data_IF_943863619176
#
_entry.id   IF_943863619176
#
_cell.length_a   1.000
_cell.length_b   1.000
_cell.length_c   1.000
_cell.angle_alpha   90.00
_cell.angle_beta   90.00
_cell.angle_gamma   90.00
#
_symmetry.space_group_name_H-M   'P 1'
#
loop_
_entity.id
_entity.type
_entity.pdbx_description
1 polymer ?
#
# COMPACT_ATOMS: atom_id res chain seq x y z
N UNK A 1 -67.26 -43.80 63.27
CA UNK A 1 -66.69 -43.19 64.49
C UNK A 1 -65.45 -42.56 64.10
N UNK A 2 -65.29 -40.97 64.07
CA UNK A 2 -64.10 -40.62 63.90
C UNK A 2 -63.49 -40.11 62.58
N UNK A 3 -63.88 -39.17 62.04
CA UNK A 3 -62.62 -38.08 60.79
C UNK A 3 -61.12 -38.46 60.64
N UNK A 4 -60.68 -38.32 59.54
CA UNK A 4 -59.29 -38.09 59.05
C UNK A 4 -59.53 -37.53 57.94
N UNK A 5 -59.20 -36.14 57.53
CA UNK A 5 -58.73 -35.70 56.17
C UNK A 5 -57.66 -35.21 56.59
N UNK A 6 -56.65 -35.55 55.32
CA UNK A 6 -55.50 -35.03 54.79
C UNK A 6 -55.61 -34.56 53.53
N UNK A 7 -55.63 -33.75 53.20
CA UNK A 7 -55.24 -32.38 51.50
C UNK A 7 -53.34 -32.76 51.33
N UNK A 8 -53.61 -33.16 50.51
CA UNK A 8 -52.07 -32.88 49.65
C UNK A 8 -52.41 -32.22 48.27
N UNK A 9 -52.25 -31.52 48.27
CA UNK A 9 -51.10 -30.83 46.99
C UNK A 9 -51.16 -31.10 45.66
N UNK A 10 -51.42 -30.30 44.43
CA UNK A 10 -51.26 -29.40 43.12
C UNK A 10 -49.81 -29.64 42.97
N UNK A 11 -48.48 -30.08 42.48
CA UNK A 11 -47.87 -29.53 42.39
C UNK A 11 -47.65 -29.22 40.76
N UNK A 12 -47.93 -27.83 40.69
CA UNK A 12 -47.51 -27.00 39.33
C UNK A 12 -45.81 -27.13 39.34
N UNK A 13 -45.87 -27.72 38.37
CA UNK A 13 -43.95 -27.90 37.66
C UNK A 13 -43.61 -26.37 37.10
N UNK A 14 -43.59 -25.26 37.25
CA UNK A 14 -43.17 -24.12 36.63
C UNK A 14 -42.11 -24.16 36.27
N UNK A 15 -41.50 -24.73 34.57
CA UNK A 15 -40.28 -24.63 34.11
C UNK A 15 -40.04 -23.63 33.49
N UNK A 16 -39.08 -22.99 34.99
CA UNK A 16 -38.51 -21.27 34.38
C UNK A 16 -37.39 -22.10 33.20
N UNK A 17 -37.47 -21.35 32.23
CA UNK A 17 -36.41 -21.34 31.03
C UNK A 17 -35.72 -20.13 31.00
N UNK A 18 -34.36 -20.38 31.96
CA UNK A 18 -33.33 -19.64 31.93
C UNK A 18 -32.72 -19.52 30.70
N UNK A 19 -33.28 -18.17 29.84
CA UNK A 19 -32.16 -18.05 28.51
C UNK A 19 -31.36 -17.62 29.02
N UNK A 20 -30.16 -18.45 29.02
CA UNK A 20 -28.49 -17.85 29.64
C UNK A 20 -28.54 -17.21 28.01
N UNK A 21 -28.55 -15.58 28.19
CA UNK A 21 -27.98 -14.89 27.11
C UNK A 21 -26.21 -14.85 27.53
N UNK A 22 -25.98 -15.83 26.35
CA UNK A 22 -23.99 -16.05 26.20
C UNK A 22 -24.28 -14.92 25.45
N UNK A 23 -23.91 -13.36 25.99
CA UNK A 23 -23.07 -12.02 25.40
C UNK A 23 -21.70 -12.69 25.56
N UNK A 24 -21.56 -13.18 24.39
CA UNK A 24 -20.19 -13.37 23.44
C UNK A 24 -19.73 -11.99 23.58
N UNK A 25 -18.91 -11.28 24.58
CA UNK A 25 -18.16 -10.11 24.36
C UNK A 25 -17.08 -10.95 23.65
N UNK A 26 -16.82 -10.05 22.37
CA UNK A 26 -15.63 -10.50 21.83
C UNK A 26 -14.85 -10.29 22.39
N UNK A 27 -13.52 -10.59 23.52
CA UNK A 27 -12.45 -10.39 23.74
C UNK A 27 -11.67 -9.05 22.88
N UNK A 28 -11.28 -8.17 23.70
CA UNK A 28 -10.81 -7.10 22.71
C UNK A 28 -9.11 -7.44 23.17
N UNK A 29 -8.90 -8.05 22.02
CA UNK A 29 -7.56 -8.80 21.87
C UNK A 29 -7.21 -7.70 22.33
N UNK A 30 -5.96 -7.51 22.75
CA UNK A 30 -4.86 -6.28 23.79
C UNK A 30 -3.97 -6.62 22.65
N UNK A 31 -3.63 -5.05 21.90
CA UNK A 31 -2.34 -5.13 21.29
C UNK A 31 -1.32 -4.91 21.45
N UNK A 32 -0.69 -5.71 21.21
CA UNK A 32 0.90 -5.56 21.64
C UNK A 32 1.90 -4.53 20.97
N UNK A 33 1.53 -3.77 20.44
CA UNK A 33 1.87 -2.21 20.15
C UNK A 33 0.71 -1.13 19.93
N UNK A 34 1.38 0.48 20.00
CA UNK A 34 0.88 1.12 20.04
C UNK A 34 0.95 1.96 18.86
N UNK A 35 0.23 2.56 18.11
CA UNK A 35 0.72 4.07 16.93
C UNK A 35 0.49 4.98 17.13
N UNK A 36 2.26 5.23 16.80
CA UNK A 36 2.99 6.37 16.62
C UNK A 36 2.94 7.00 15.33
N UNK A 37 3.35 8.18 15.23
CA UNK A 37 3.85 8.97 14.13
C UNK A 37 5.31 8.97 13.64
N UNK A 38 5.78 8.74 12.45
CA UNK A 38 7.20 8.44 12.18
C UNK A 38 7.86 9.52 12.21
N UNK A 39 9.00 9.71 12.01
CA UNK A 39 9.72 11.03 11.07
C UNK A 39 9.12 11.14 9.83
N UNK A 40 8.74 10.66 9.25
CA UNK A 40 7.88 11.09 7.93
C UNK A 40 6.29 11.18 8.09
N UNK A 41 6.05 11.11 9.38
CA UNK A 41 4.60 11.85 9.88
C UNK A 41 3.23 10.65 9.44
N UNK A 42 3.47 9.64 9.12
CA UNK A 42 2.88 7.99 8.77
C UNK A 42 2.91 7.38 9.93
N UNK A 43 1.51 7.19 10.31
CA UNK A 43 1.11 5.95 11.34
C UNK A 43 1.79 4.64 11.31
N UNK A 44 2.55 4.59 12.24
CA UNK A 44 3.23 3.09 12.33
C UNK A 44 3.15 2.66 13.94
N UNK A 45 3.28 1.10 13.46
CA UNK A 45 3.24 0.57 14.74
C UNK A 45 4.59 0.65 16.06
N UNK A 46 4.38 0.77 17.07
CA UNK A 46 5.79 0.75 17.98
C UNK A 46 5.56 -0.56 18.55
N UNK A 47 6.27 -1.53 18.79
CA UNK A 47 6.40 -2.40 19.62
C UNK A 47 7.43 -2.23 20.67
N UNK A 48 6.51 -3.14 21.66
CA UNK A 48 7.80 -3.41 23.04
C UNK A 48 9.09 -3.84 22.69
N UNK A 49 10.28 -3.68 23.49
CA UNK A 49 11.63 -3.95 22.79
C UNK A 49 11.85 -5.80 22.83
N UNK A 50 10.98 -6.09 23.75
CA UNK A 50 10.45 -7.79 23.89
C UNK A 50 10.09 -8.50 22.75
N UNK A 51 9.14 -7.66 21.84
CA UNK A 51 8.86 -7.97 20.63
C UNK A 51 10.02 -8.47 19.75
N UNK A 52 10.69 -9.70 19.39
CA UNK A 52 11.06 -10.22 18.52
C UNK A 52 10.80 -11.08 17.46
N UNK A 53 9.36 -10.87 17.44
CA UNK A 53 8.89 -11.18 15.77
C UNK A 53 9.33 -10.01 14.90
N UNK A 54 10.23 -11.49 13.96
CA UNK A 54 10.48 -10.69 12.49
C UNK A 54 9.56 -10.10 11.65
N UNK A 55 8.16 -10.73 12.05
CA UNK A 55 7.42 -10.18 11.04
C UNK A 55 6.04 -9.73 12.09
N UNK A 56 6.57 -8.79 13.03
CA UNK A 56 5.74 -7.91 13.65
C UNK A 56 4.83 -6.96 12.82
N UNK A 57 5.64 -6.06 12.13
CA UNK A 57 5.09 -5.25 11.08
C UNK A 57 4.09 -5.41 9.86
N UNK A 58 3.99 -6.59 9.97
CA UNK A 58 2.92 -7.42 8.95
C UNK A 58 1.63 -8.34 9.62
N UNK A 59 1.87 -8.55 10.58
CA UNK A 59 0.94 -9.73 11.21
C UNK A 59 -0.38 -9.24 11.05
N UNK A 60 -0.59 -7.88 11.55
CA UNK A 60 -1.95 -6.85 11.05
C UNK A 60 -2.42 -6.62 9.83
N UNK A 61 -1.74 -6.75 8.39
CA UNK A 61 -1.96 -6.50 7.32
C UNK A 61 -2.90 -7.57 6.85
N UNK A 62 -3.92 -6.92 6.35
CA UNK A 62 -5.63 -7.32 5.52
C UNK A 62 -4.93 -7.08 3.79
N UNK A 63 -3.53 -6.68 3.51
CA UNK A 63 -3.87 -6.54 1.65
C UNK A 63 -2.15 -7.20 1.56
N UNK A 64 -1.29 -6.65 2.46
CA UNK A 64 0.59 -6.39 1.85
C UNK A 64 0.84 -7.98 3.22
N UNK A 65 -0.03 -9.18 3.23
CA UNK A 65 0.48 -10.10 3.70
C UNK A 65 2.02 -10.93 2.99
N UNK A 66 2.73 -11.82 4.06
CA UNK A 66 3.87 -11.99 3.91
C UNK A 66 3.66 -13.47 2.39
N UNK A 67 4.16 -13.74 1.35
CA UNK A 67 3.94 -14.36 0.33
C UNK A 67 3.31 -13.60 -0.78
N UNK A 68 1.90 -13.03 0.07
CA UNK A 68 1.32 -12.16 -1.32
C UNK A 68 2.46 -11.87 -2.75
N UNK A 69 1.88 -11.54 -3.90
CA UNK A 69 1.98 -10.80 -4.74
C UNK A 69 1.17 -10.05 -5.45
N UNK A 70 1.43 -8.87 -6.57
CA UNK A 70 0.88 -8.34 -7.21
C UNK A 70 1.38 -7.33 -7.97
N UNK A 71 1.20 -8.25 -9.57
CA UNK A 71 1.73 -7.82 -10.90
C UNK A 71 0.92 -6.51 -11.16
N UNK A 72 1.67 -5.94 -11.29
CA UNK A 72 1.15 -4.42 -12.51
C UNK A 72 1.87 -4.36 -13.47
N UNK A 73 0.95 -4.04 -14.45
CA UNK A 73 1.09 -3.91 -15.83
C UNK A 73 1.41 -2.22 -16.08
N UNK A 74 2.47 -2.45 -16.55
CA UNK A 74 3.30 -0.68 -16.60
C UNK A 74 3.08 0.24 -18.13
N UNK A 75 2.81 1.40 -18.19
CA UNK A 75 2.52 2.07 -19.39
C UNK A 75 3.30 3.14 -18.51
N UNK A 76 4.25 4.11 -19.67
CA UNK A 76 4.76 5.57 -19.93
C UNK A 76 4.17 5.96 -21.30
N UNK A 77 3.05 7.49 -20.97
CA UNK A 77 2.60 8.25 -22.51
C UNK A 77 3.44 9.29 -21.78
N UNK A 78 4.30 9.56 -23.35
CA UNK A 78 4.68 11.00 -23.19
C UNK A 78 3.94 12.40 -23.16
N UNK A 79 4.64 13.68 -23.27
CA UNK A 79 3.56 14.71 -23.58
C UNK A 79 2.98 14.94 -24.51
N UNK A 80 3.03 14.29 -25.85
CA UNK A 80 2.74 14.07 -27.28
C UNK A 80 1.36 13.08 -27.30
N UNK A 81 1.66 11.77 -25.92
CA UNK A 81 0.20 11.04 -26.21
C UNK A 81 0.94 9.88 -26.55
N UNK A 82 2.58 9.68 -26.76
CA UNK A 82 2.75 8.49 -27.12
C UNK A 82 3.01 7.49 -26.25
N UNK A 83 2.81 6.08 -26.37
CA UNK A 83 3.06 5.01 -25.14
C UNK A 83 4.46 4.59 -25.58
N UNK A 84 5.28 4.47 -24.51
CA UNK A 84 6.82 4.14 -24.55
C UNK A 84 7.00 3.13 -23.36
N UNK A 85 7.67 2.40 -23.30
CA UNK A 85 8.64 1.32 -22.28
C UNK A 85 9.85 1.72 -22.31
N UNK A 86 10.60 1.53 -21.04
CA UNK A 86 12.12 1.49 -20.76
C UNK A 86 12.38 -0.13 -21.00
N UNK A 87 13.68 -0.08 -21.50
CA UNK A 87 14.42 -1.33 -21.72
C UNK A 87 15.88 -1.35 -20.65
N UNK A 88 15.90 -2.05 -19.81
CA UNK A 88 17.17 -1.56 -18.75
C UNK A 88 18.51 -2.35 -19.98
N UNK A 89 19.30 -1.53 -19.98
CA UNK A 89 20.63 -1.85 -20.93
C UNK A 89 21.44 -3.50 -20.19
N UNK A 90 21.96 -3.92 -21.75
CA UNK A 90 22.29 -5.21 -20.63
C UNK A 90 23.46 -5.33 -19.52
N UNK A 91 24.34 -4.07 -19.70
CA UNK A 91 24.82 -4.44 -18.00
C UNK A 91 24.14 -4.02 -16.77
N UNK A 92 23.24 -3.91 -16.64
CA UNK A 92 22.07 -3.19 -16.05
C UNK A 92 22.43 -2.16 -15.35
N UNK A 93 22.93 -1.18 -15.77
CA UNK A 93 23.44 0.07 -15.39
C UNK A 93 22.62 1.28 -16.05
N UNK A 94 22.04 1.13 -16.92
CA UNK A 94 21.02 2.54 -17.28
C UNK A 94 19.60 1.67 -18.38
N UNK A 95 19.47 2.78 -18.73
CA UNK A 95 18.08 2.27 -19.70
C UNK A 95 17.82 2.90 -20.67
N UNK A 96 17.16 2.70 -21.63
CA UNK A 96 16.44 3.84 -22.77
C UNK A 96 14.92 3.57 -23.08
N UNK A 97 14.03 4.77 -23.33
CA UNK A 97 13.11 4.41 -23.81
C UNK A 97 12.92 3.77 -25.73
N UNK A 98 12.06 2.88 -25.31
CA UNK A 98 11.81 2.19 -26.69
C UNK A 98 10.44 2.14 -26.95
N UNK A 99 10.02 1.76 -28.29
CA UNK A 99 8.28 2.28 -28.76
C UNK A 99 7.80 0.86 -28.23
N UNK A 100 6.33 0.29 -28.37
CA UNK A 100 5.60 -0.32 -27.69
C UNK A 100 5.60 -1.44 -28.58
N UNK A 101 5.64 -1.65 -30.00
CA UNK A 101 5.70 -2.65 -30.46
C UNK A 101 7.05 -3.80 -30.62
N UNK A 102 8.27 -2.95 -29.79
CA UNK A 102 9.68 -3.91 -29.32
C UNK A 102 9.13 -5.11 -28.55
N UNK A 103 10.11 -5.75 -29.20
CA UNK A 103 9.88 -7.38 -28.43
C UNK A 103 11.11 -7.74 -27.42
N UNK A 104 12.49 -6.75 -27.05
CA UNK A 104 13.35 -7.37 -26.58
C UNK A 104 13.02 -7.83 -25.00
N UNK A 105 13.61 -8.56 -24.74
CA UNK A 105 12.91 -9.33 -23.49
C UNK A 105 13.49 -8.73 -22.20
N UNK A 106 14.61 -7.59 -22.38
CA UNK A 106 15.02 -6.57 -21.43
C UNK A 106 13.83 -5.28 -21.15
N UNK A 107 12.69 -5.26 -21.85
CA UNK A 107 11.50 -4.53 -22.05
C UNK A 107 10.99 -4.59 -20.76
N UNK A 108 10.53 -3.20 -19.93
CA UNK A 108 9.90 -3.83 -18.54
C UNK A 108 8.64 -3.13 -18.98
N UNK A 109 7.65 -4.05 -19.03
CA UNK A 109 5.71 -4.10 -19.35
C UNK A 109 4.80 -4.13 -18.09
N UNK A 110 5.70 -4.54 -17.01
CA UNK A 110 5.23 -4.70 -15.51
C UNK A 110 6.14 -4.76 -14.03
N UNK A 111 5.47 -4.36 -13.21
CA UNK A 111 6.25 -4.85 -12.03
C UNK A 111 5.61 -5.49 -11.09
N UNK A 112 6.17 -6.57 -10.47
CA UNK A 112 6.01 -7.11 -9.45
C UNK A 112 5.70 -6.58 -8.20
N UNK A 113 5.29 -6.22 -6.92
CA UNK A 113 5.69 -6.13 -6.15
C UNK A 113 5.23 -7.53 -4.97
N UNK A 114 6.50 -7.92 -4.56
CA UNK A 114 6.37 -9.41 -3.45
C UNK A 114 6.53 -8.86 -2.38
N UNK A 115 5.56 -9.46 -1.18
CA UNK A 115 5.66 -9.16 0.42
C UNK A 115 6.78 -10.45 0.73
N UNK A 116 7.71 -9.43 0.97
CA UNK A 116 8.80 -10.57 2.02
C UNK A 116 8.67 -11.00 3.66
N UNK A 117 9.27 -12.07 4.11
CA UNK A 117 9.26 -12.33 5.01
C UNK A 117 10.15 -12.07 5.83
N UNK A 118 10.03 -11.24 7.23
CA UNK A 118 10.92 -10.57 8.07
C UNK A 118 11.45 -9.29 7.72
N UNK A 119 12.91 -9.00 8.00
CA UNK A 119 13.35 -7.81 7.70
C UNK A 119 14.63 -8.37 6.92
N UNK A 120 14.56 -8.60 5.39
CA UNK A 120 15.68 -9.53 4.41
C UNK A 120 16.51 -8.03 4.50
N UNK A 121 16.50 -6.92 5.06
CA UNK A 121 17.41 -5.69 4.37
C UNK A 121 18.23 -5.31 6.21
N UNK A 122 17.65 -6.32 7.15
CA UNK A 122 18.42 -6.19 8.65
C UNK A 122 19.43 -6.34 8.57
N UNK A 123 21.01 -6.36 8.10
CA UNK A 123 22.00 -6.17 8.03
C UNK A 123 22.26 -4.94 7.54
N UNK A 124 21.70 -4.03 7.11
CA UNK A 124 21.80 -2.86 6.36
C UNK A 124 20.76 -1.61 7.43
N UNK A 125 20.05 -2.13 7.54
CA UNK A 125 18.94 -1.22 8.07
C UNK A 125 18.26 -2.23 9.54
N UNK A 126 18.75 -2.43 10.81
CA UNK A 126 18.29 -3.70 11.61
C UNK A 126 16.92 -2.87 12.45
N UNK A 127 16.53 -1.95 12.18
CA UNK A 127 15.57 -1.12 12.75
C UNK A 127 14.56 -0.71 11.96
N UNK A 128 14.35 -1.67 11.10
CA UNK A 128 13.20 -1.55 9.58
C UNK A 128 12.01 -2.00 10.62
N UNK A 129 10.74 -0.51 10.20
CA UNK A 129 9.61 -0.75 11.02
C UNK A 129 8.73 -0.64 9.63
N UNK A 130 8.76 -1.27 8.93
CA UNK A 130 8.10 -1.38 7.75
C UNK A 130 7.90 -2.62 7.32
N UNK A 131 6.68 -3.31 6.50
CA UNK A 131 6.50 -4.64 5.82
C UNK A 131 7.60 -4.68 4.63
N UNK A 132 8.32 -5.34 4.68
CA UNK A 132 9.33 -5.47 3.71
C UNK A 132 8.80 -5.63 2.04
N UNK A 133 8.67 -5.10 1.19
CA UNK A 133 8.66 -5.51 -0.21
C UNK A 133 9.84 -5.47 -0.99
N UNK A 134 9.51 -6.49 -2.32
CA UNK A 134 10.63 -6.53 -3.42
C UNK A 134 9.84 -5.91 -4.37
N UNK A 135 10.46 -5.20 -5.55
CA UNK A 135 9.87 -5.04 -6.66
C UNK A 135 10.61 -5.47 -7.85
N UNK A 136 10.16 -6.39 -8.91
CA UNK A 136 10.64 -7.32 -9.80
C UNK A 136 10.46 -6.20 -11.05
N UNK A 137 11.29 -6.17 -11.74
CA UNK A 137 11.14 -5.86 -13.01
C UNK A 137 10.97 -6.95 -14.08
N UNK A 138 11.76 -7.63 -13.98
CA UNK A 138 12.19 -8.36 -14.92
C UNK A 138 12.83 -9.69 -14.10
N UNK A 139 12.32 -11.12 -14.45
CA UNK A 139 12.75 -12.27 -13.81
C UNK A 139 14.08 -12.61 -14.08
N UNK A 140 14.59 -13.07 -12.66
CA UNK A 140 16.04 -13.30 -13.30
C UNK A 140 17.05 -11.86 -12.93
N UNK A 141 16.41 -10.59 -12.78
CA UNK A 141 17.23 -9.40 -12.72
C UNK A 141 16.87 -8.69 -11.66
N UNK A 142 18.53 -8.38 -11.25
CA UNK A 142 18.39 -8.00 -9.36
C UNK A 142 17.05 -7.07 -9.10
N UNK A 143 16.47 -7.49 -7.99
CA UNK A 143 15.62 -6.36 -7.64
C UNK A 143 15.78 -5.62 -6.47
N UNK A 144 14.53 -4.47 -6.36
CA UNK A 144 15.06 -3.28 -5.11
C UNK A 144 14.16 -3.52 -4.25
N UNK A 145 14.66 -3.68 -3.08
CA UNK A 145 13.62 -3.80 -1.77
C UNK A 145 13.36 -2.06 -1.20
N UNK A 146 11.84 -2.45 -0.50
CA UNK A 146 11.74 -0.66 -0.17
C UNK A 146 10.67 -1.37 1.32
N UNK A 147 9.75 -0.68 1.63
CA UNK A 147 8.72 -0.86 2.26
C UNK A 147 6.88 -0.75 2.13
N UNK A 148 5.82 -1.19 2.59
CA UNK A 148 5.06 -0.72 2.85
C UNK A 148 4.10 -0.75 4.16
N UNK A 149 3.59 0.24 4.65
CA UNK A 149 2.78 0.22 6.09
C UNK A 149 1.67 0.13 6.00
N UNK A 150 1.22 -1.17 6.87
CA UNK A 150 -0.12 -0.99 6.67
C UNK A 150 -1.25 -1.81 7.96
N UNK A 151 -1.59 -1.08 8.45
CA UNK A 151 -2.36 -1.02 9.93
C UNK A 151 -3.54 -0.30 9.59
N UNK A 152 -4.50 -0.47 10.98
CA UNK A 152 -5.34 0.58 11.55
C UNK A 152 -5.75 2.01 11.32
N UNK A 153 -4.92 2.27 10.63
CA UNK A 153 -4.82 4.07 10.94
C UNK A 153 -4.27 4.72 9.04
N UNK A 154 -3.20 3.21 8.48
CA UNK A 154 -3.40 4.10 7.08
C UNK A 154 -2.41 2.53 6.14
N UNK A 155 -2.76 2.83 5.33
CA UNK A 155 -2.05 1.90 4.28
C UNK A 155 -1.22 2.95 3.08
N UNK A 156 0.30 2.34 3.40
CA UNK A 156 1.01 3.04 2.43
C UNK A 156 1.90 2.22 1.50
N UNK A 157 2.23 2.60 0.70
CA UNK A 157 3.43 1.78 -0.17
C UNK A 157 4.77 2.77 -0.83
N UNK A 158 5.93 2.47 -0.84
CA UNK A 158 7.05 3.53 -1.15
C UNK A 158 6.77 2.85 -2.78
N UNK A 159 7.10 4.13 -4.19
CA UNK A 159 7.10 3.55 -5.04
C UNK A 159 8.31 2.83 -5.49
N UNK A 160 8.04 2.08 -6.61
CA UNK A 160 9.59 1.41 -7.31
C UNK A 160 10.25 2.86 -7.34
N UNK A 161 11.50 2.33 -7.63
CA UNK A 161 12.84 3.43 -8.06
C UNK A 161 14.21 2.77 -8.63
N UNK A 162 14.22 1.86 -9.32
CA UNK A 162 14.79 1.97 -10.36
C UNK A 162 14.78 1.94 -11.91
N UNK A 163 15.32 2.45 -12.32
CA UNK A 163 15.70 2.74 -13.50
C UNK A 163 14.88 3.98 -13.97
N UNK A 164 13.67 3.35 -14.38
CA UNK A 164 12.66 4.43 -15.56
C UNK A 164 11.93 5.27 -13.64
N UNK A 165 11.46 4.44 -12.59
CA UNK A 165 10.55 4.61 -12.01
C UNK A 165 11.08 5.64 -10.83
N UNK A 166 12.51 6.06 -10.93
CA UNK A 166 13.03 6.75 -10.02
C UNK A 166 12.35 8.05 -10.04
N UNK A 167 12.06 8.24 -11.36
CA UNK A 167 10.90 10.08 -11.61
C UNK A 167 9.39 9.73 -10.46
N UNK A 168 8.97 8.09 -9.79
CA UNK A 168 7.95 8.70 -8.88
C UNK A 168 8.39 8.82 -7.39
N UNK A 169 9.71 8.51 -7.07
CA UNK A 169 9.94 9.68 -6.03
C UNK A 169 9.56 11.08 -6.16
N UNK A 170 10.16 11.65 -7.11
CA UNK A 170 9.37 13.26 -7.13
C UNK A 170 7.71 12.99 -7.35
N UNK A 171 6.85 11.99 -6.87
CA UNK A 171 5.57 12.13 -7.26
C UNK A 171 4.79 11.67 -5.47
N UNK A 172 3.89 12.16 -5.76
CA UNK A 172 3.24 11.81 -4.17
C UNK A 172 2.80 10.07 -4.50
N UNK A 173 3.03 9.31 -2.87
CA UNK A 173 3.21 8.14 -3.16
C UNK A 173 2.07 7.62 -2.65
N UNK A 174 1.72 6.44 -3.07
CA UNK A 174 0.56 5.24 -2.80
C UNK A 174 0.35 5.33 -1.50
N UNK A 175 -0.63 6.22 -0.97
CA UNK A 175 -1.18 6.49 0.78
C UNK A 175 -2.59 7.02 0.34
N UNK A 176 -3.59 5.92 1.76
CA UNK A 176 -4.80 6.25 2.50
C UNK A 176 -4.65 5.80 3.75
N UNK A 177 -5.70 7.29 4.38
CA UNK A 177 -6.07 7.30 5.67
C UNK A 177 -7.31 6.70 5.91
N UNK A 178 -7.23 5.93 7.00
CA UNK A 178 -8.66 4.98 7.92
C UNK A 178 -8.94 6.14 8.91
N UNK A 179 -10.22 6.14 8.94
CA UNK A 179 -11.85 5.46 8.37
C UNK A 179 -11.54 5.95 6.67
N UNK A 180 -11.52 5.06 5.54
CA UNK A 180 -11.88 5.61 4.22
C UNK A 180 -13.09 5.97 3.89
N UNK A 181 -13.03 7.62 4.23
CA UNK A 181 -14.34 8.34 4.16
C UNK A 181 -13.74 9.60 3.07
N UNK A 182 -15.18 9.97 1.89
CA UNK A 182 -15.02 10.79 0.98
C UNK A 182 -14.78 12.01 1.34
N UNK A 183 -14.00 13.10 1.14
CA UNK A 183 -13.32 14.22 1.71
C UNK A 183 -12.37 14.16 2.88
N UNK A 184 -11.66 12.73 3.34
CA UNK A 184 -10.79 12.54 4.07
C UNK A 184 -9.43 13.21 3.43
N UNK A 185 -8.69 14.72 4.28
CA UNK A 185 -7.87 14.71 3.92
C UNK A 185 -6.47 15.07 4.50
N UNK A 186 -5.04 14.95 4.13
CA UNK A 186 -4.19 14.99 4.67
C UNK A 186 -3.11 15.47 3.96
N UNK A 187 -2.26 15.65 4.39
CA UNK A 187 -0.63 16.19 4.06
C UNK A 187 0.83 15.66 4.42
N UNK A 188 1.77 15.15 3.86
CA UNK A 188 3.12 14.69 3.82
C UNK A 188 3.75 15.76 3.10
N UNK A 189 5.34 15.60 3.43
CA UNK A 189 6.32 16.17 3.05
C UNK A 189 7.22 15.04 2.77
N UNK A 190 8.45 14.64 1.73
CA UNK A 190 9.72 14.36 1.90
C UNK A 190 10.64 15.22 1.58
N UNK A 191 12.02 15.37 1.62
CA UNK A 191 13.18 15.36 1.37
C UNK A 191 13.73 15.00 0.20
N UNK A 192 13.99 14.91 -0.90
CA UNK A 192 14.54 14.21 -2.12
C UNK A 192 15.89 15.40 -2.18
N UNK A 193 17.12 13.78 -2.31
CA UNK A 193 18.20 14.13 -2.93
C UNK A 193 18.18 14.48 -4.34
N UNK A 194 19.21 15.26 -4.94
CA UNK A 194 19.86 14.61 -6.31
C UNK A 194 20.46 13.73 -7.06
N UNK A 195 19.81 12.12 -6.19
CA UNK A 195 20.53 11.13 -6.78
C UNK A 195 19.21 11.07 -7.56
N UNK A 196 18.04 11.15 -7.62
CA UNK A 196 16.53 10.81 -8.22
C UNK A 196 16.80 11.89 -9.50
N UNK A 197 17.86 12.98 -9.64
CA UNK A 197 17.83 14.04 -11.01
C UNK A 197 18.08 12.86 -11.89
N UNK A 198 17.31 13.09 -13.11
CA UNK A 198 18.28 12.67 -14.62
C UNK A 198 17.59 13.79 -15.82
N UNK A 199 18.71 13.70 -16.45
CA UNK A 199 18.04 14.67 -17.76
C UNK A 199 17.05 14.46 -18.77
N UNK A 200 16.56 13.01 -18.44
CA UNK A 200 15.30 12.66 -19.22
C UNK A 200 13.91 13.54 -18.65
N UNK A 201 14.11 13.85 -17.42
CA UNK A 201 12.73 14.58 -16.93
C UNK A 201 13.59 15.70 -16.11
N UNK A 202 14.10 15.83 -15.03
CA UNK A 202 14.45 17.13 -14.25
C UNK A 202 15.61 16.42 -13.83
N UNK A 203 16.71 17.88 -13.64
CA UNK A 203 17.81 17.86 -12.68
C UNK A 203 17.93 19.02 -11.82
N UNK A 204 18.20 19.07 -10.89
CA UNK A 204 18.72 19.84 -9.52
C UNK A 204 19.92 19.48 -8.82
N UNK A 205 20.30 20.85 -7.82
CA UNK A 205 21.23 20.42 -7.28
C UNK A 205 20.86 20.37 -5.96
N UNK A 206 21.78 19.89 -4.37
CA UNK A 206 21.10 19.39 -3.48
C UNK A 206 20.05 18.88 -2.95
N UNK A 207 19.31 18.68 -2.13
CA UNK A 207 18.21 18.35 -1.44
C UNK A 207 16.50 19.11 -2.28
N UNK A 208 15.96 18.85 -2.47
CA UNK A 208 13.87 19.71 -2.60
C UNK A 208 13.08 18.91 -1.44
N UNK A 209 12.45 19.54 -0.90
CA UNK A 209 11.12 19.41 -0.05
C UNK A 209 9.86 19.33 -1.13
N UNK A 210 9.79 18.24 -0.81
CA UNK A 210 8.22 17.89 -1.77
C UNK A 210 6.67 18.24 -0.60
N UNK A 211 5.78 18.81 -1.07
CA UNK A 211 4.63 19.02 -0.24
C UNK A 211 3.80 18.41 -0.60
N UNK A 212 3.11 17.46 0.10
CA UNK A 212 2.33 16.38 -0.78
C UNK A 212 0.55 17.06 0.13
N UNK A 213 -0.48 16.93 -0.60
CA UNK A 213 -1.70 16.90 -0.43
C UNK A 213 -2.30 15.77 -0.77
N UNK A 214 -3.35 15.26 -0.11
CA UNK A 214 -3.83 14.31 -0.39
C UNK A 214 -5.79 14.21 0.17
N UNK A 215 -6.37 13.52 -1.06
CA UNK A 215 -8.13 13.70 -0.60
C UNK A 215 -8.58 12.44 -1.14
N UNK A 216 -9.18 11.73 -0.40
CA UNK A 216 -10.38 10.76 -1.14
C UNK A 216 -11.60 11.36 -1.49
N UNK A 217 -11.75 11.74 -2.99
CA UNK A 217 -11.94 12.57 -3.44
C UNK A 217 -13.44 11.40 -4.13
N UNK A 218 -13.88 10.25 -3.73
CA UNK A 218 -14.78 9.43 -4.50
C UNK A 218 -14.53 8.07 -4.15
N UNK A 219 -16.00 7.37 -4.57
CA UNK A 219 -15.89 5.55 -4.21
C UNK A 219 -16.26 5.38 -6.32
N UNK A 220 -15.79 4.48 -6.48
CA UNK A 220 -16.24 4.25 -8.18
C UNK A 220 -16.30 2.71 -8.23
N UNK A 221 -17.08 2.55 -8.98
CA UNK A 221 -17.02 0.92 -9.93
C UNK A 221 -16.32 1.16 -10.72
N UNK A 222 -14.95 0.52 -10.49
CA UNK A 222 -13.64 0.30 -11.71
C UNK A 222 -13.37 -0.61 -12.05
N UNK A 223 -13.47 -1.06 -13.65
CA UNK A 223 -13.36 -2.30 -14.47
C UNK A 223 -11.82 -2.58 -14.65
N UNK A 224 -11.46 -3.86 -14.20
CA UNK A 224 -10.44 -3.97 -14.23
C UNK A 224 -9.82 -5.71 -14.49
N UNK A 225 -8.94 -6.43 -14.79
CA UNK A 225 -8.46 -7.20 -14.86
C UNK A 225 -9.18 -8.16 -13.95
N UNK A 226 -9.37 -8.31 -12.72
CA UNK A 226 -9.68 -9.12 -11.69
C UNK A 226 -11.62 -8.95 -11.66
N UNK A 227 -11.57 -8.02 -12.65
CA UNK A 227 -13.35 -7.79 -12.53
C UNK A 227 -13.84 -6.69 -12.06
N UNK A 228 -15.18 -6.12 -11.95
CA UNK A 228 -15.39 -5.15 -11.61
C UNK A 228 -15.10 -4.77 -10.05
N UNK A 229 -14.25 -3.63 -9.72
CA UNK A 229 -13.65 -3.32 -8.19
C UNK A 229 -14.42 -2.16 -7.76
N UNK A 230 -15.18 -2.11 -6.64
CA UNK A 230 -15.71 -0.86 -5.86
C UNK A 230 -14.20 -0.22 -5.00
N UNK A 231 -13.77 0.84 -5.63
CA UNK A 231 -12.57 1.54 -5.35
C UNK A 231 -13.14 2.73 -5.25
N UNK A 232 -11.87 3.44 -3.67
CA UNK A 232 -11.68 4.47 -3.41
C UNK A 232 -11.17 5.29 -4.51
N UNK A 233 -10.89 6.33 -4.61
CA UNK A 233 -10.47 7.48 -5.20
C UNK A 233 -9.72 8.09 -4.42
N UNK A 234 -8.21 8.43 -4.37
CA UNK A 234 -7.59 9.21 -3.89
C UNK A 234 -6.77 10.06 -4.88
N UNK A 235 -7.12 11.42 -5.00
CA UNK A 235 -6.10 12.82 -4.93
C UNK A 235 -5.45 13.42 -4.75
N UNK A 236 -3.99 12.77 -5.33
CA UNK A 236 -2.89 13.65 -4.76
C UNK A 236 -1.33 14.85 -5.65
N UNK A 237 -1.80 15.88 -5.08
CA UNK A 237 -0.40 16.40 -5.79
C UNK A 237 0.88 16.74 -4.88
N UNK A 238 1.86 16.99 -5.58
CA UNK A 238 3.30 17.39 -5.13
C UNK A 238 3.72 18.44 -5.53
N UNK A 239 4.19 19.92 -4.58
CA UNK A 239 4.64 20.66 -4.90
C UNK A 239 6.22 21.07 -4.15
N UNK A 240 7.06 21.23 -5.46
CA UNK A 240 8.61 21.52 -4.67
C UNK A 240 8.91 22.99 -5.57
N UNK A 241 9.90 23.52 -4.90
CA UNK A 241 10.86 24.25 -5.81
C UNK A 241 11.66 24.22 -7.26
N UNK A 242 11.05 22.82 -7.81
CA UNK A 242 11.84 22.78 -9.16
C UNK A 242 10.08 21.76 -10.03
N UNK A 243 8.79 22.23 -9.56
CA UNK A 243 7.56 21.66 -10.67
C UNK A 243 6.60 20.86 -9.58
N UNK A 244 5.53 20.73 -10.13
CA UNK A 244 4.06 19.98 -9.12
C UNK A 244 4.78 18.42 -10.01
N UNK A 245 3.82 17.46 -9.27
CA UNK A 245 3.68 16.31 -9.80
C UNK A 245 2.34 15.58 -9.32
N UNK A 246 1.35 15.13 -9.41
CA UNK A 246 0.38 14.69 -9.11
C UNK A 246 0.03 12.78 -9.54
N UNK A 247 -0.62 11.95 -8.19
CA UNK A 247 -1.15 10.80 -8.88
C UNK A 247 -3.06 10.50 -8.43
N UNK A 248 -3.56 10.11 -9.07
CA UNK A 248 -4.67 9.34 -9.19
C UNK A 248 -4.34 7.74 -8.43
N UNK A 249 -4.95 8.01 -7.23
CA UNK A 249 -4.64 6.52 -7.09
C UNK A 249 -5.91 5.56 -6.59
N UNK A 250 -6.38 4.55 -7.22
CA UNK A 250 -7.52 3.85 -6.91
C UNK A 250 -7.48 2.16 -5.70
N UNK A 251 -7.78 2.55 -4.98
CA UNK A 251 -7.24 1.78 -3.68
C UNK A 251 -9.01 0.42 -3.67
N UNK A 252 -8.95 -0.38 -3.04
CA UNK A 252 -9.97 -1.73 -3.12
C UNK A 252 -9.36 -2.25 -1.54
N UNK A 253 -9.99 -2.39 -0.82
CA UNK A 253 -9.99 -3.00 0.68
C UNK A 253 -9.43 -4.34 0.60
N UNK A 254 -9.09 -4.83 -0.07
CA UNK A 254 -8.82 -6.66 -0.35
C UNK A 254 -8.18 -6.30 -1.06
N UNK A 255 -7.44 -5.37 -2.34
CA UNK A 255 -6.23 -5.73 -3.15
C UNK A 255 -5.06 -5.01 -3.04
N UNK A 256 -5.59 -3.42 -1.91
CA UNK A 256 -4.48 -2.64 -2.16
C UNK A 256 -4.94 -1.37 -3.34
N UNK A 257 -3.72 -1.05 -3.62
CA UNK A 257 -3.76 -0.19 -4.64
C UNK A 257 -3.96 -1.07 -6.31
N UNK A 258 -5.00 -0.87 -6.89
CA UNK A 258 -5.51 -1.20 -7.66
C UNK A 258 -4.62 -0.94 -9.34
N UNK A 259 -4.94 0.87 -9.20
CA UNK A 259 -4.26 1.49 -10.14
C UNK A 259 -4.06 3.06 -9.63
N UNK A 260 -2.71 2.97 -10.55
CA UNK A 260 -1.81 4.36 -10.17
C UNK A 260 -1.37 5.19 -11.26
N UNK A 261 -2.55 6.49 -11.00
CA UNK A 261 -2.03 7.15 -12.58
C UNK A 261 -1.34 8.29 -12.44
N UNK A 262 0.17 8.43 -12.83
CA UNK A 262 1.14 9.46 -12.02
C UNK A 262 1.09 10.52 -13.03
N UNK A 263 1.04 11.80 -12.78
CA UNK A 263 1.42 12.89 -13.70
C UNK A 263 2.96 13.25 -13.56
N UNK A 264 3.88 13.33 -13.99
CA UNK A 264 5.11 13.25 -13.80
C UNK A 264 5.73 14.81 -14.02
N UNK A 265 7.30 14.64 -13.19
CA UNK A 265 7.77 16.01 -13.61
C UNK A 265 8.05 16.81 -14.65
N UNK A 266 7.75 15.79 -15.79
CA UNK A 266 7.83 16.10 -17.00
C UNK A 266 6.57 16.76 -17.76
N UNK A 267 5.96 16.32 -17.14
CA UNK A 267 4.27 16.35 -17.68
C UNK A 267 4.06 15.22 -18.34
N UNK A 268 4.88 14.47 -18.32
CA UNK A 268 4.61 12.65 -18.75
C UNK A 268 3.61 11.61 -18.04
N UNK A 269 2.91 11.06 -18.28
CA UNK A 269 2.60 9.89 -17.47
C UNK A 269 2.94 8.51 -17.19
N UNK A 270 2.62 8.11 -16.11
CA UNK A 270 3.30 6.80 -15.68
C UNK A 270 2.16 6.07 -15.27
N UNK A 271 1.54 5.37 -15.69
CA UNK A 271 0.24 4.00 -15.04
C UNK A 271 0.74 3.04 -15.25
N UNK A 272 0.29 2.16 -13.27
CA UNK A 272 0.57 1.37 -13.04
C UNK A 272 -0.76 0.39 -12.78
N UNK A 273 -1.36 -0.91 -13.66
CA UNK A 273 -2.55 -1.40 -13.01
C UNK A 273 -2.66 -2.51 -12.48
N UNK A 274 -2.89 -2.79 -11.86
CA UNK A 274 -2.96 -4.17 -11.12
C UNK A 274 -3.30 -5.48 -11.90
N UNK A 275 -2.91 -6.41 -12.54
CA UNK A 275 -3.02 -7.30 -13.17
C UNK A 275 -3.52 -9.03 -12.75
N UNK A 276 -2.73 -8.80 -11.59
CA UNK A 276 -2.99 -9.81 -10.57
C UNK A 276 -2.53 -10.12 -9.50
N UNK A 277 -3.23 -10.79 -8.07
CA UNK A 277 -2.33 -11.09 -7.52
C UNK A 277 -2.85 -12.52 -6.87
N UNK A 278 -2.42 -12.94 -5.88
CA UNK A 278 -2.05 -14.29 -4.98
C UNK A 278 -2.43 -14.55 -3.57
#
# INVERSE_FOLDING_TARGET
>A
MKKTLKSSLILFNLMLLLTLGCSNKKEKIEKDYVLVVDDDGIMVEKFDTTNIDENKFNLNNEVFKVGTSFKYDFEHRTTSGEIKYFKINPDHKGWDFVDADDTDSLIVKSVVIQVMNGNPIAQFIPDYNQTAIAYILIEGVPFSMSGAIENEANIWIHPPREHYFKILELNPFPYIKAPYKIGTKWNWNLIIGSSYADRRWKTWENTIENNYQYEITNKILLETALGNLQCYVIESEAESRIGKTALTAYFHPKYGFVKLDYTNIDGSKTMLELIKTN
#
